data_IF_868152430761
#
_entry.id   IF_868152430761
#
_cell.length_a   1.000
_cell.length_b   1.000
_cell.length_c   1.000
_cell.angle_alpha   90.00
_cell.angle_beta   90.00
_cell.angle_gamma   90.00
#
_symmetry.space_group_name_H-M   'P 1'
#
loop_
_entity.id
_entity.type
_entity.pdbx_description
1 polymer ?
#
# COMPACT_ATOMS: atom_id res chain seq x y z
N UNK A 1 -15.40 -49.14 -12.33
CA UNK A 1 -15.68 -48.29 -13.13
C UNK A 1 -16.34 -46.98 -12.47
N UNK A 2 -17.15 -47.17 -11.65
CA UNK A 2 -17.53 -45.57 -11.15
C UNK A 2 -16.55 -45.01 -10.39
N UNK A 3 -15.95 -45.28 -10.07
CA UNK A 3 -14.74 -44.35 -9.03
C UNK A 3 -14.03 -43.16 -9.57
N UNK A 4 -13.42 -43.92 -10.92
CA UNK A 4 -12.53 -42.47 -12.15
C UNK A 4 -13.38 -41.92 -12.55
N UNK A 5 -14.60 -41.66 -12.64
CA UNK A 5 -15.56 -40.73 -13.55
C UNK A 5 -15.49 -39.61 -12.33
N UNK A 6 -15.59 -39.98 -10.87
CA UNK A 6 -15.53 -39.11 -9.79
C UNK A 6 -14.53 -38.35 -10.01
N UNK A 7 -13.08 -38.95 -10.14
CA UNK A 7 -11.80 -38.06 -9.80
C UNK A 7 -11.31 -37.09 -10.83
N UNK A 8 -11.65 -37.45 -12.28
CA UNK A 8 -11.88 -36.93 -13.42
C UNK A 8 -12.66 -35.47 -13.04
N UNK A 9 -14.40 -35.37 -13.01
CA UNK A 9 -14.58 -34.21 -12.32
C UNK A 9 -14.54 -33.19 -11.32
N UNK A 10 -13.54 -34.18 -10.66
CA UNK A 10 -12.98 -32.80 -9.11
C UNK A 10 -12.04 -32.36 -10.02
N UNK A 11 -11.35 -32.89 -10.83
CA UNK A 11 -10.32 -32.11 -11.55
C UNK A 11 -10.44 -31.20 -12.48
N UNK A 12 -11.44 -31.23 -13.07
CA UNK A 12 -11.91 -30.28 -14.03
C UNK A 12 -12.62 -28.89 -13.42
N UNK A 13 -13.28 -28.95 -12.23
CA UNK A 13 -13.83 -28.09 -11.45
C UNK A 13 -12.16 -26.96 -10.97
N UNK A 14 -11.53 -28.00 -11.12
CA UNK A 14 -10.28 -26.27 -10.28
C UNK A 14 -9.60 -26.20 -11.13
N UNK A 15 -10.07 -25.93 -12.93
CA UNK A 15 -9.42 -26.01 -13.97
C UNK A 15 -10.27 -24.49 -14.20
N UNK A 16 -11.58 -24.47 -14.08
CA UNK A 16 -12.15 -22.90 -13.79
C UNK A 16 -12.28 -22.35 -12.77
N UNK A 17 -11.68 -22.30 -11.65
CA UNK A 17 -11.38 -21.40 -10.44
C UNK A 17 -10.48 -20.03 -11.04
N UNK A 18 -11.40 -19.39 -11.48
CA UNK A 18 -10.91 -17.56 -12.07
C UNK A 18 -9.61 -17.46 -10.64
N UNK A 19 -8.77 -17.34 -11.13
CA UNK A 19 -7.49 -16.75 -10.02
C UNK A 19 -8.49 -15.61 -9.27
N UNK A 20 -8.54 -16.06 -8.05
CA UNK A 20 -9.17 -15.30 -6.67
C UNK A 20 -8.32 -13.62 -6.99
N UNK A 21 -9.18 -12.85 -7.43
CA UNK A 21 -8.76 -11.63 -7.54
C UNK A 21 -8.14 -10.76 -6.04
N UNK A 22 -9.04 -11.78 -5.25
CA UNK A 22 -9.65 -11.06 -3.31
C UNK A 22 -8.20 -10.95 -2.90
N UNK A 23 -6.89 -11.16 -3.05
CA UNK A 23 -5.43 -10.76 -2.18
C UNK A 23 -4.43 -10.03 -3.12
N UNK A 24 -4.67 -9.39 -3.78
CA UNK A 24 -3.53 -8.70 -4.67
C UNK A 24 -3.12 -7.37 -3.84
N UNK A 25 -1.96 -7.18 -3.36
CA UNK A 25 -2.00 -5.92 -2.72
C UNK A 25 -1.84 -4.71 -3.66
N UNK A 26 -1.60 -4.52 -5.17
CA UNK A 26 -1.30 -4.03 -6.20
C UNK A 26 -2.92 -3.56 -6.11
N UNK A 27 -4.34 -4.41 -5.81
CA UNK A 27 -5.81 -4.23 -5.97
C UNK A 27 -5.97 -3.41 -5.33
N UNK A 28 -5.38 -3.45 -3.75
CA UNK A 28 -5.74 -2.40 -2.99
C UNK A 28 -5.22 -1.09 -2.51
N UNK A 29 -4.11 -0.91 -3.51
CA UNK A 29 -3.38 -0.01 -3.63
C UNK A 29 -3.86 0.85 -4.62
N UNK A 30 -4.33 0.06 -5.84
CA UNK A 30 -5.01 0.99 -6.91
C UNK A 30 -6.56 2.03 -6.49
N UNK A 31 -7.46 0.80 -5.69
CA UNK A 31 -8.64 1.31 -5.31
C UNK A 31 -8.13 2.10 -4.44
N UNK A 32 -7.32 2.17 -3.18
CA UNK A 32 -6.94 3.42 -2.57
C UNK A 32 -6.29 4.70 -3.67
N UNK A 33 -5.52 4.54 -3.83
CA UNK A 33 -5.12 5.86 -5.16
C UNK A 33 -6.32 6.66 -5.76
N UNK A 34 -7.78 5.39 -6.21
CA UNK A 34 -8.67 6.07 -6.76
C UNK A 34 -9.57 7.34 -5.48
N UNK A 35 -9.41 6.51 -4.11
CA UNK A 35 -10.17 6.78 -2.91
C UNK A 35 -9.74 8.34 -2.90
N UNK A 36 -7.98 8.52 -2.91
CA UNK A 36 -7.40 9.69 -2.28
C UNK A 36 -7.28 10.93 -3.64
N UNK A 37 -7.94 10.49 -4.99
CA UNK A 37 -8.25 11.58 -5.94
C UNK A 37 -9.60 11.97 -5.66
N UNK A 38 -10.69 11.04 -5.07
CA UNK A 38 -11.78 11.02 -4.67
C UNK A 38 -11.65 12.60 -3.19
N UNK A 39 -10.63 12.36 -2.86
CA UNK A 39 -10.53 13.52 -1.22
C UNK A 39 -11.36 12.02 -0.14
N UNK A 40 -11.55 11.14 -0.51
CA UNK A 40 -11.57 10.24 0.61
C UNK A 40 -10.41 9.16 1.64
N UNK A 41 -10.30 10.11 2.27
CA UNK A 41 -8.82 9.73 2.71
C UNK A 41 -8.84 8.57 3.90
N UNK A 42 -9.65 8.63 4.71
CA UNK A 42 -9.88 7.29 5.51
C UNK A 42 -10.36 6.11 4.63
N UNK A 43 -10.91 6.41 3.51
CA UNK A 43 -10.48 4.55 2.45
C UNK A 43 -9.75 4.29 1.63
N UNK A 44 -8.86 5.67 1.76
CA UNK A 44 -7.20 5.72 1.03
C UNK A 44 -6.18 4.91 2.16
N UNK A 45 -6.37 5.42 3.47
CA UNK A 45 -5.47 4.91 4.51
C UNK A 45 -6.02 3.52 4.66
N UNK A 46 -7.69 3.00 5.01
CA UNK A 46 -7.73 1.51 4.73
C UNK A 46 -7.24 0.71 4.13
N UNK A 47 -7.26 1.00 2.38
CA UNK A 47 -6.77 0.36 1.34
C UNK A 47 -5.41 0.33 1.48
N UNK A 48 -4.67 1.35 1.46
CA UNK A 48 -2.93 1.41 1.49
C UNK A 48 -2.42 -0.13 2.76
N UNK A 49 -3.01 -0.08 4.00
CA UNK A 49 -3.11 -0.83 4.86
C UNK A 49 -3.16 -2.12 4.81
N UNK A 50 -4.26 -2.11 3.48
CA UNK A 50 -4.64 -3.72 3.47
C UNK A 50 -3.83 -3.76 2.55
N UNK A 51 -3.35 -3.53 1.21
CA UNK A 51 -1.80 -3.11 0.46
C UNK A 51 -1.23 -3.70 1.58
N UNK A 52 -0.64 -3.24 2.22
CA UNK A 52 0.93 -3.46 3.34
C UNK A 52 0.65 -4.83 4.09
N UNK A 53 -0.63 -5.37 4.71
CA UNK A 53 -0.86 -6.25 5.11
C UNK A 53 -0.43 -7.53 4.28
N UNK A 54 -1.24 -7.43 3.18
CA UNK A 54 -1.07 -8.52 2.19
C UNK A 54 0.64 -8.51 1.38
N UNK A 55 1.37 -7.02 1.23
CA UNK A 55 2.81 -7.23 0.82
C UNK A 55 3.56 -6.03 1.73
N UNK A 56 4.17 -6.79 2.94
CA UNK A 56 4.46 -5.71 3.79
C UNK A 56 5.79 -5.04 2.70
N UNK A 57 6.33 -5.28 1.90
CA UNK A 57 7.54 -4.54 1.25
C UNK A 57 7.17 -3.77 -0.08
N UNK A 58 5.59 -3.96 -0.11
CA UNK A 58 5.03 -2.78 -0.75
C UNK A 58 5.44 -1.60 -0.82
N UNK A 59 6.77 -0.43 -1.46
CA UNK A 59 6.57 0.84 -0.83
C UNK A 59 6.13 1.70 -1.37
N UNK A 60 5.49 1.60 -2.26
CA UNK A 60 4.32 2.83 -2.67
C UNK A 60 3.31 2.73 -2.03
N UNK A 61 2.21 1.43 -1.18
CA UNK A 61 1.30 2.02 -0.65
C UNK A 61 1.63 2.15 0.77
N UNK A 62 3.03 2.04 1.48
CA UNK A 62 3.52 2.83 2.11
C UNK A 62 3.64 4.67 2.23
N UNK A 63 3.98 4.96 0.90
CA UNK A 63 4.04 6.53 0.52
C UNK A 63 2.39 6.85 -0.37
N UNK A 64 1.73 6.01 -0.41
CA UNK A 64 0.20 6.28 -0.56
C UNK A 64 -0.33 6.99 0.69
N UNK A 65 -0.26 5.69 1.78
CA UNK A 65 -0.92 6.06 3.16
C UNK A 65 -0.07 7.00 4.03
N UNK A 66 1.18 7.70 3.64
CA UNK A 66 1.82 8.90 4.41
C UNK A 66 1.09 10.22 3.71
N UNK A 67 1.00 9.73 2.07
CA UNK A 67 0.26 10.94 1.68
C UNK A 67 -1.38 11.28 2.42
N UNK A 68 -1.91 10.52 2.06
CA UNK A 68 -3.28 10.63 3.29
C UNK A 68 -3.08 11.11 4.60
N UNK A 69 -2.69 10.49 5.11
CA UNK A 69 -1.81 11.00 7.01
C UNK A 69 -1.31 12.48 6.67
N UNK A 70 -0.42 12.59 5.55
CA UNK A 70 0.07 13.94 5.74
C UNK A 70 -1.58 15.28 5.24
N UNK A 71 -2.09 14.72 4.46
CA UNK A 71 -3.43 15.75 4.08
C UNK A 71 -4.66 15.47 5.55
N UNK A 72 -4.21 14.96 6.24
CA UNK A 72 -4.73 15.15 7.79
C UNK A 72 -4.11 15.73 8.67
N UNK A 73 -2.74 16.05 8.51
CA UNK A 73 -1.88 16.54 9.27
C UNK A 73 -1.36 15.54 10.33
N UNK A 74 -1.88 14.23 9.87
CA UNK A 74 -0.85 13.33 11.01
C UNK A 74 0.73 13.43 10.81
N UNK A 75 1.60 14.24 10.68
CA UNK A 75 3.16 14.40 10.19
C UNK A 75 3.63 13.11 11.14
N UNK A 76 3.52 12.51 12.25
CA UNK A 76 4.27 11.35 13.01
C UNK A 76 4.08 9.77 11.92
N UNK A 77 2.78 10.00 11.70
CA UNK A 77 2.45 8.65 10.95
C UNK A 77 3.26 8.78 8.95
N UNK A 78 3.31 10.43 9.17
CA UNK A 78 3.34 10.35 7.28
C UNK A 78 5.50 9.77 7.65
N UNK A 79 6.08 10.51 8.53
CA UNK A 79 7.60 10.56 8.81
C UNK A 79 8.03 8.60 8.98
N UNK A 80 7.12 8.34 9.61
CA UNK A 80 7.19 6.39 9.72
C UNK A 80 6.74 5.90 8.61
N UNK A 81 5.75 6.44 7.82
CA UNK A 81 5.48 5.42 6.41
C UNK A 81 6.79 5.77 5.56
N UNK A 82 6.89 6.98 5.61
CA UNK A 82 7.90 7.10 4.50
C UNK A 82 9.31 6.76 4.93
N UNK A 83 9.31 6.81 6.31
CA UNK A 83 10.87 5.91 6.47
C UNK A 83 11.01 4.52 6.11
N UNK A 84 9.77 3.80 6.27
CA UNK A 84 9.40 2.61 5.56
C UNK A 84 9.73 2.41 4.20
N UNK A 85 9.11 3.12 3.42
CA UNK A 85 8.89 2.85 2.11
C UNK A 85 10.79 2.96 1.80
N UNK A 86 11.35 4.08 2.73
CA UNK A 86 13.23 4.26 1.99
C UNK A 86 13.60 3.00 2.33
N UNK A 87 13.45 2.41 3.62
CA UNK A 87 14.32 1.02 4.04
C UNK A 87 13.87 -0.10 3.17
N UNK A 88 12.64 0.06 2.16
CA UNK A 88 12.17 -0.92 1.33
C UNK A 88 12.89 -0.75 -0.07
N UNK A 89 12.84 0.64 0.14
CA UNK A 89 13.37 0.88 -1.42
C UNK A 89 14.26 2.52 -1.27
N UNK A 90 15.96 1.81 -0.82
CA UNK A 90 16.76 3.31 -0.94
C UNK A 90 16.99 4.28 -2.00
N UNK A 91 16.36 3.87 -3.15
CA UNK A 91 16.49 5.09 -3.99
C UNK A 91 15.14 5.38 -4.66
N UNK A 92 14.49 5.57 -3.32
CA UNK A 92 12.65 6.07 -3.57
C UNK A 92 13.13 7.23 -3.51
N UNK A 93 13.68 8.19 -4.45
CA UNK A 93 13.75 9.92 -4.44
C UNK A 93 12.32 10.51 -3.47
N UNK A 94 10.89 10.21 -4.14
CA UNK A 94 9.73 10.59 -3.96
C UNK A 94 9.31 10.32 -2.65
N UNK A 95 10.11 9.69 -1.60
CA UNK A 95 9.74 9.60 -0.28
C UNK A 95 10.70 9.89 0.92
N UNK A 96 11.88 10.41 -0.10
CA UNK A 96 12.77 11.30 0.73
C UNK A 96 12.47 13.08 0.52
N UNK A 97 12.04 12.84 -0.62
CA UNK A 97 11.33 14.06 -0.83
C UNK A 97 9.98 14.78 -0.24
N UNK A 98 8.93 14.11 -0.04
CA UNK A 98 8.25 13.87 0.97
C UNK A 98 8.06 13.94 2.35
N UNK A 99 9.47 12.96 2.76
CA UNK A 99 9.79 12.99 4.10
C UNK A 99 10.81 14.68 4.78
N UNK A 100 11.18 15.31 3.68
CA UNK A 100 11.40 16.16 4.02
C UNK A 100 10.31 17.35 4.05
N UNK A 101 9.72 17.39 3.17
CA UNK A 101 8.88 18.36 2.97
C UNK A 101 7.91 18.03 4.90
N UNK A 102 7.25 16.88 5.06
CA UNK A 102 6.60 16.59 6.23
C UNK A 102 7.48 17.30 7.44
N UNK A 103 8.72 16.83 7.39
CA UNK A 103 9.65 17.32 8.82
C UNK A 103 9.24 19.17 8.80
N UNK A 104 9.85 19.66 7.46
CA UNK A 104 9.31 21.18 7.87
C UNK A 104 8.05 21.35 7.98
N UNK A 105 7.16 20.72 7.47
CA UNK A 105 5.96 21.71 7.98
C UNK A 105 5.46 20.94 9.52
N UNK A 106 6.11 19.72 9.98
CA UNK A 106 6.24 19.77 11.41
C UNK A 106 6.81 20.58 12.67
N UNK A 107 7.87 21.52 11.76
CA UNK A 107 9.11 21.70 12.40
C UNK A 107 10.18 21.88 12.92
N UNK A 108 10.26 20.38 12.19
CA UNK A 108 11.65 19.40 12.71
C UNK A 108 13.10 19.98 11.48
N UNK A 109 13.11 21.10 11.35
CA UNK A 109 13.88 21.55 10.17
C UNK A 109 15.42 20.88 9.74
N UNK A 110 15.70 20.73 11.00
CA UNK A 110 17.09 20.03 11.06
C UNK A 110 16.60 18.11 10.15
N UNK A 111 15.79 18.05 10.72
CA UNK A 111 15.40 16.75 10.15
C UNK A 111 15.29 16.92 8.11
N UNK A 112 14.98 17.87 7.84
CA UNK A 112 14.33 17.85 7.12
C UNK A 112 15.65 18.82 5.61
N UNK A 113 16.85 18.75 6.05
CA UNK A 113 18.29 18.94 5.38
C UNK A 113 18.66 17.72 5.53
N UNK A 114 18.90 16.81 6.32
CA UNK A 114 18.91 15.46 6.01
C UNK A 114 18.53 14.59 5.45
N UNK A 115 17.45 14.76 4.33
CA UNK A 115 16.90 14.21 3.28
C UNK A 115 17.11 14.70 1.71
#
# INVERSE_FOLDING_TARGET
>A
MKGLILIALALFISACATPKVENNAEFYYNRGLAYGLKGQRDKEISDSTKAIEINPRYAMAYTNRGNAYYKKGHYDQVISDYTKAIEINPSYALAYNNRGITCYYKGEYDKAWED
#
